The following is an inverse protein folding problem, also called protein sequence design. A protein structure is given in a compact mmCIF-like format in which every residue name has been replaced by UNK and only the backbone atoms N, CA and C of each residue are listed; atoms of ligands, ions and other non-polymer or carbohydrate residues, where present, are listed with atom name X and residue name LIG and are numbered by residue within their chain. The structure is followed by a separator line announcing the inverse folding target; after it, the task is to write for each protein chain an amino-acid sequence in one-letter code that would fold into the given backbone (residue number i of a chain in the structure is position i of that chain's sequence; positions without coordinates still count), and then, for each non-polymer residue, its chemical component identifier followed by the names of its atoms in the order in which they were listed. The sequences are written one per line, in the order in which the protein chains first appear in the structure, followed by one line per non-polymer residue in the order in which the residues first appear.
data_IF_554851730990
#
_entry.id   IF_554851730990
#
_cell.length_a   1.000
_cell.length_b   1.000
_cell.length_c   1.000
_cell.angle_alpha   90.00
_cell.angle_beta   90.00
_cell.angle_gamma   90.00
#
_symmetry.space_group_name_H-M   'P 1'
#
loop_
_entity.id
_entity.type
_entity.pdbx_description
1 polymer ?
#
# COMPACT_ATOMS: atom_id res chain seq x y z
N UNK A 1 25.93 -4.92 -5.88
CA UNK A 1 26.31 -3.61 -5.02
C UNK A 1 24.67 -3.74 -4.33
N UNK A 2 23.98 -4.07 -2.72
CA UNK A 2 23.68 -3.79 -2.75
C UNK A 2 22.87 -2.13 -2.07
N UNK A 3 21.64 -1.53 -2.92
CA UNK A 3 21.95 -0.18 -2.42
C UNK A 3 20.87 -0.18 -1.67
N UNK A 4 21.05 0.00 -0.17
CA UNK A 4 20.53 0.12 1.05
C UNK A 4 19.78 1.39 0.87
N UNK A 5 18.71 0.74 0.42
CA UNK A 5 17.48 2.36 0.48
C UNK A 5 17.02 2.71 2.02
N UNK A 6 16.98 4.08 2.97
CA UNK A 6 17.39 4.44 3.60
C UNK A 6 16.28 5.09 3.57
N UNK A 7 14.68 4.44 4.83
CA UNK A 7 13.59 4.78 4.06
C UNK A 7 13.98 6.00 5.87
N UNK A 8 13.35 7.15 5.34
CA UNK A 8 13.76 8.35 7.04
C UNK A 8 12.57 7.96 7.22
N UNK A 9 12.86 7.84 8.64
CA UNK A 9 11.46 7.77 9.61
C UNK A 9 10.65 8.99 9.15
N UNK A 10 9.54 8.84 8.96
CA UNK A 10 8.79 10.45 9.77
C UNK A 10 8.41 10.11 10.68
N UNK A 11 8.44 11.36 11.71
CA UNK A 11 8.25 11.20 12.74
C UNK A 11 6.83 12.09 12.44
N UNK A 12 5.64 11.58 13.27
CA UNK A 12 4.28 12.03 13.41
C UNK A 12 4.27 13.44 13.39
N UNK A 13 4.21 14.48 12.65
CA UNK A 13 3.76 15.63 12.41
C UNK A 13 2.36 15.16 11.99
N UNK A 14 1.19 15.47 12.83
CA UNK A 14 -0.32 15.70 12.45
C UNK A 14 -0.09 16.10 10.86
N UNK A 15 -0.17 14.62 9.93
CA UNK A 15 -0.59 14.62 8.50
C UNK A 15 -1.43 15.16 8.33
N UNK A 16 -2.15 16.08 7.05
CA UNK A 16 -2.92 16.25 6.51
C UNK A 16 -3.23 15.08 5.79
N UNK A 17 -4.36 14.87 6.35
CA UNK A 17 -5.25 13.56 5.74
C UNK A 17 -5.72 13.96 4.31
N UNK A 18 -4.88 13.20 3.40
CA UNK A 18 -5.26 13.01 1.50
C UNK A 18 -6.60 12.59 1.54
N UNK A 19 -6.79 11.03 1.63
CA UNK A 19 -7.70 10.36 1.70
C UNK A 19 -8.49 10.41 2.91
N UNK A 20 -9.81 10.55 3.15
CA UNK A 20 -10.94 9.90 3.87
C UNK A 20 -12.04 9.03 3.80
N UNK A 21 -11.89 7.58 4.22
CA UNK A 21 -13.36 6.88 4.23
C UNK A 21 -13.95 6.78 5.37
N UNK A 22 -14.86 7.36 5.01
CA UNK A 22 -15.43 7.04 6.38
C UNK A 22 -17.15 6.39 6.20
N UNK A 23 -17.53 5.38 7.14
CA UNK A 23 -18.94 4.46 7.35
C UNK A 23 -19.30 4.31 6.01
N UNK A 24 -18.06 3.58 5.24
CA UNK A 24 -18.66 3.33 3.93
C UNK A 24 -19.03 1.75 3.73
N UNK A 25 -20.04 1.61 2.86
CA UNK A 25 -20.60 0.50 3.09
C UNK A 25 -20.90 0.54 1.18
N UNK A 26 -20.87 -1.33 1.15
CA UNK A 26 -21.13 -1.38 -0.22
C UNK A 26 -22.15 -2.82 -0.21
N UNK A 27 -23.09 -2.94 -0.59
CA UNK A 27 -24.13 -3.95 -0.88
C UNK A 27 -24.18 -4.16 -2.68
N UNK A 28 -24.19 -4.87 -3.33
CA UNK A 28 -24.24 -5.43 -4.16
C UNK A 28 -25.59 -6.72 -4.26
N UNK A 29 -26.46 -5.83 -5.33
CA UNK A 29 -27.82 -6.05 -5.21
C UNK A 29 -28.87 -5.26 -5.70
N UNK A 30 -30.12 -5.62 -6.42
CA UNK A 30 -31.59 -4.66 -6.76
C UNK A 30 -31.82 -3.96 -5.15
N UNK A 31 -32.09 -2.91 -5.51
CA UNK A 31 -32.57 -2.02 -3.67
C UNK A 31 -31.41 -2.36 -3.03
N UNK A 32 -29.90 -2.06 -2.89
CA UNK A 32 -29.26 -2.57 -1.58
C UNK A 32 -29.83 -1.13 -0.62
N UNK A 33 -29.93 -0.23 -0.91
CA UNK A 33 -30.13 1.02 -0.01
C UNK A 33 -31.46 0.01 1.45
N UNK A 34 -32.51 -0.30 0.65
CA UNK A 34 -33.37 -0.99 1.34
C UNK A 34 -33.53 -1.96 1.97
N UNK A 35 -32.19 -2.96 2.13
CA UNK A 35 -31.51 -4.15 2.85
C UNK A 35 -30.30 -3.24 3.87
N UNK A 36 -30.03 -1.49 3.91
CA UNK A 36 -29.36 -1.07 5.02
C UNK A 36 -29.46 -1.69 6.38
N UNK A 37 -30.59 -1.06 7.05
CA UNK A 37 -30.74 -1.42 8.59
C UNK A 37 -31.32 -2.70 8.88
N UNK A 38 -30.67 -4.10 8.14
CA UNK A 38 -30.70 -5.33 8.46
C UNK A 38 -28.77 -5.28 8.41
N UNK A 39 -27.86 -5.05 7.35
CA UNK A 39 -26.83 -4.63 7.47
C UNK A 39 -26.18 -3.91 8.87
N UNK A 40 -26.63 -3.18 9.12
CA UNK A 40 -26.51 -1.98 10.50
C UNK A 40 -26.65 -2.87 11.85
N UNK A 41 -28.08 -3.49 11.98
CA UNK A 41 -28.22 -4.48 12.84
C UNK A 41 -27.12 -6.03 12.60
N UNK A 42 -26.34 -5.88 12.04
CA UNK A 42 -25.59 -7.18 12.15
C UNK A 42 -26.18 -8.45 11.38
N UNK A 43 -27.12 -8.45 10.00
CA UNK A 43 -27.26 -9.70 9.61
C UNK A 43 -25.70 -10.37 9.40
N UNK A 44 -25.91 -11.37 9.20
CA UNK A 44 -24.36 -12.24 8.41
C UNK A 44 -24.45 -12.28 7.00
N UNK A 45 -23.10 -12.49 6.04
CA UNK A 45 -23.22 -12.05 4.75
C UNK A 45 -23.55 -13.35 4.41
N UNK A 46 -24.34 -14.64 4.89
CA UNK A 46 -24.84 -15.82 4.37
C UNK A 46 -25.91 -15.51 4.40
N UNK A 47 -26.73 -14.61 5.18
CA UNK A 47 -28.00 -14.82 5.44
C UNK A 47 -28.77 -13.61 4.65
N UNK A 48 -27.93 -12.33 4.64
CA UNK A 48 -28.16 -11.33 3.40
C UNK A 48 -27.89 -12.23 2.14
N UNK A 49 -27.37 -12.73 1.87
CA UNK A 49 -27.33 -13.92 0.25
C UNK A 49 -28.42 -14.57 0.19
N UNK A 50 -28.79 -15.18 0.90
CA UNK A 50 -30.18 -16.40 0.97
C UNK A 50 -31.13 -15.98 1.12
N UNK A 51 -31.42 -15.35 1.97
CA UNK A 51 -32.77 -14.73 2.22
C UNK A 51 -33.08 -13.12 1.37
N UNK A 52 -31.98 -12.61 1.11
CA UNK A 52 -32.12 -11.26 0.43
C UNK A 52 -31.92 -11.34 -0.98
N UNK A 53 -31.11 -12.30 -1.30
CA UNK A 53 -30.22 -12.09 -2.58
C UNK A 53 -29.50 -10.91 -2.84
N UNK A 54 -28.51 -10.81 -1.76
CA UNK A 54 -27.66 -9.48 -1.60
C UNK A 54 -26.26 -9.98 -0.95
N UNK A 55 -25.30 -9.48 -1.95
CA UNK A 55 -23.71 -9.48 -1.41
C UNK A 55 -23.22 -8.29 -0.95
N UNK A 56 -22.80 -8.46 0.32
CA UNK A 56 -22.43 -7.50 1.14
C UNK A 56 -21.21 -7.77 0.86
N UNK A 57 -20.34 -6.32 0.00
CA UNK A 57 -18.89 -5.98 -0.11
C UNK A 57 -18.76 -5.41 0.63
N UNK A 58 -18.33 -4.41 1.06
CA UNK A 58 -17.99 -3.84 2.28
C UNK A 58 -18.82 -3.03 3.12
N UNK A 59 -18.36 -2.87 4.49
CA UNK A 59 -19.20 -3.09 5.52
C UNK A 59 -18.34 -1.97 6.81
N UNK A 60 -18.51 -0.80 7.04
CA UNK A 60 -18.39 0.37 8.09
C UNK A 60 -16.89 0.45 8.19
N UNK A 61 -16.26 0.68 6.55
CA UNK A 61 -15.08 1.17 6.30
C UNK A 61 -14.55 2.17 6.61
N UNK A 62 -13.42 2.10 7.76
CA UNK A 62 -13.29 3.57 7.85
C UNK A 62 -11.81 4.01 7.91
N UNK A 63 -10.97 4.58 6.86
CA UNK A 63 -9.45 4.74 6.22
C UNK A 63 -9.34 5.74 6.30
N UNK A 64 -8.44 6.28 7.10
CA UNK A 64 -7.40 7.54 6.50
C UNK A 64 -6.06 7.41 5.70
N UNK A 65 -6.01 7.99 4.73
CA UNK A 65 -4.57 7.74 3.83
C UNK A 65 -3.95 9.20 3.90
N UNK A 66 -2.61 9.26 4.44
CA UNK A 66 -2.07 10.70 4.66
C UNK A 66 -1.51 10.91 3.88
N UNK A 67 -1.27 11.93 3.55
CA UNK A 67 -0.53 12.84 2.33
C UNK A 67 1.00 12.35 2.26
N UNK A 68 1.26 11.83 0.67
CA UNK A 68 2.54 11.33 0.53
C UNK A 68 3.16 10.35 1.13
N UNK A 69 1.79 9.13 1.33
CA UNK A 69 1.86 8.25 2.00
C UNK A 69 1.69 6.76 1.39
N UNK A 70 2.01 5.71 1.56
CA UNK A 70 2.04 4.70 1.01
C UNK A 70 1.02 3.88 1.86
N UNK A 71 -0.09 4.03 1.98
CA UNK A 71 -1.07 2.63 2.20
C UNK A 71 -1.44 2.10 1.44
N UNK A 72 -0.81 0.77 2.79
CA UNK A 72 -0.93 -0.69 1.76
C UNK A 72 -2.91 -1.32 2.13
N UNK A 73 -3.21 -1.41 1.56
CA UNK A 73 -4.73 -2.60 1.68
C UNK A 73 -4.68 -4.06 1.77
N UNK A 74 -4.66 -4.98 2.61
CA UNK A 74 -4.14 -6.31 2.15
C UNK A 74 -5.29 -7.38 2.85
N UNK A 75 -5.43 -8.39 2.03
CA UNK A 75 -6.14 -9.22 2.75
C UNK A 75 -6.52 -10.28 2.00
N UNK A 76 -7.45 -11.40 2.11
CA UNK A 76 -7.47 -12.77 1.44
C UNK A 76 -8.05 -11.97 0.11
N UNK A 77 -8.51 -12.80 -1.01
CA UNK A 77 -9.22 -13.18 -1.94
C UNK A 77 -10.68 -13.14 -1.44
N UNK A 78 -11.44 -12.46 -2.23
CA UNK A 78 -12.75 -11.95 -1.93
C UNK A 78 -12.92 -10.92 -0.61
N UNK A 79 -11.71 -10.68 -0.10
CA UNK A 79 -12.10 -9.61 0.86
C UNK A 79 -12.41 -8.05 0.48
N UNK A 80 -12.45 -7.60 -0.18
CA UNK A 80 -13.46 -6.04 -0.68
C UNK A 80 -12.17 -5.22 -1.33
N UNK A 81 -11.01 -5.84 -1.27
CA UNK A 81 -10.25 -4.60 -1.46
C UNK A 81 -10.25 -4.11 -2.72
N UNK A 82 -10.18 -4.45 -4.26
CA UNK A 82 -10.77 -4.02 -5.19
C UNK A 82 -11.83 -3.32 -5.19
N UNK A 83 -13.29 -3.80 -4.34
CA UNK A 83 -13.83 -2.99 -4.45
C UNK A 83 -13.75 -1.92 -3.65
N UNK A 84 -13.08 -1.53 -2.96
CA UNK A 84 -12.72 -0.29 -1.60
C UNK A 84 -11.84 0.44 -2.43
N UNK A 85 -11.13 -0.23 -3.39
CA UNK A 85 -9.95 1.26 -3.91
C UNK A 85 -10.95 1.74 -5.24
N UNK A 86 -11.60 1.16 -5.77
CA UNK A 86 -12.56 1.70 -6.88
C UNK A 86 -13.99 2.73 -6.32
N UNK A 87 -14.06 2.64 -5.23
CA UNK A 87 -14.43 3.56 -4.82
C UNK A 87 -13.74 5.11 -4.20
N UNK A 88 -12.45 5.39 -4.10
CA UNK A 88 -11.60 6.59 -3.91
C UNK A 88 -11.98 7.21 -5.57
N UNK A 89 -12.13 6.76 -6.75
CA UNK A 89 -12.02 7.64 -7.83
C UNK A 89 -13.25 7.38 -8.16
N UNK A 90 -14.27 6.53 -7.40
CA UNK A 90 -15.81 6.46 -8.23
C UNK A 90 -15.85 5.26 -9.19
N UNK A 91 -15.28 4.51 -9.51
CA UNK A 91 -15.75 3.45 -10.39
C UNK A 91 -16.91 2.91 -9.99
N UNK A 92 -17.02 2.93 -8.88
CA UNK A 92 -17.87 2.11 -7.54
C UNK A 92 -18.77 2.86 -7.24
N UNK A 93 -20.28 3.34 -7.13
CA UNK A 93 -20.39 3.86 -6.30
C UNK A 93 -20.94 2.99 -5.28
N UNK A 94 -20.87 3.64 -3.57
CA UNK A 94 -20.90 3.02 -2.48
C UNK A 94 -22.79 3.19 -2.37
N UNK A 95 -22.97 1.98 -1.18
CA UNK A 95 -24.57 1.82 -0.95
C UNK A 95 -24.69 2.87 0.03
N UNK A 96 -23.69 3.48 1.02
CA UNK A 96 -23.58 4.61 2.12
C UNK A 96 -22.09 4.57 2.34
N UNK A 97 -21.91 6.15 2.95
CA UNK A 97 -20.50 6.72 3.73
C UNK A 97 -20.74 7.54 3.02
N UNK A 98 -18.91 8.38 3.10
CA UNK A 98 -18.08 9.24 2.49
C UNK A 98 -17.21 8.99 1.76
N UNK A 99 -16.43 9.44 0.79
CA UNK A 99 -15.20 9.44 0.54
C UNK A 99 -14.56 10.81 0.21
N UNK A 100 -13.87 11.28 0.92
CA UNK A 100 -13.10 12.66 1.05
C UNK A 100 -11.77 12.52 0.35
N UNK A 101 -11.14 13.45 -0.65
CA UNK A 101 -9.97 13.38 -1.27
C UNK A 101 -9.85 14.97 -1.04
N UNK A 102 -8.60 15.36 -0.65
CA UNK A 102 -8.40 16.39 -0.34
C UNK A 102 -9.25 17.44 0.47
N UNK A 103 -9.89 17.04 1.37
CA UNK A 103 -10.88 17.66 1.79
C UNK A 103 -12.31 17.39 0.85
N UNK A 104 -12.69 17.42 -0.33
CA UNK A 104 -13.45 17.30 -1.34
C UNK A 104 -14.36 15.73 -1.18
N UNK A 105 -15.91 16.19 -1.06
CA UNK A 105 -16.76 14.97 -1.16
C UNK A 105 -16.44 14.36 -2.44
N UNK A 106 -16.09 13.13 -3.22
CA UNK A 106 -16.12 12.40 -4.55
C UNK A 106 -17.53 12.26 -4.96
N UNK A 107 -18.27 11.33 -3.61
CA UNK A 107 -19.58 11.30 -4.04
C UNK A 107 -20.91 12.29 -4.33
N UNK A 108 -20.19 13.75 -3.97
CA UNK A 108 -21.09 14.79 -4.46
C UNK A 108 -20.39 15.37 -5.93
N UNK A 109 -19.41 14.72 -6.40
CA UNK A 109 -19.40 15.42 -7.71
C UNK A 109 -20.09 15.39 -9.00
N UNK A 110 -20.65 16.44 -9.69
CA UNK A 110 -21.03 16.34 -10.40
C UNK A 110 -19.95 15.08 -11.78
N UNK A 111 -20.42 15.20 -12.54
CA UNK A 111 -20.18 14.09 -13.98
C UNK A 111 -19.15 14.90 -14.43
N UNK A 112 -18.99 16.14 -14.68
CA UNK A 112 -17.74 17.22 -14.98
C UNK A 112 -16.61 17.22 -13.92
N UNK A 113 -16.91 17.58 -13.16
CA UNK A 113 -16.02 17.36 -11.42
C UNK A 113 -15.28 16.03 -11.60
N UNK A 114 -16.49 14.94 -11.33
CA UNK A 114 -15.70 13.74 -11.64
C UNK A 114 -15.28 13.48 -12.28
N UNK A 115 -15.06 13.66 -13.84
CA UNK A 115 -14.14 13.44 -15.53
C UNK A 115 -12.70 14.49 -14.78
N UNK A 116 -12.65 15.58 -14.21
CA UNK A 116 -11.65 16.30 -13.80
C UNK A 116 -10.90 15.73 -12.75
N UNK A 117 -11.24 15.28 -11.60
CA UNK A 117 -10.73 14.18 -10.41
C UNK A 117 -9.89 13.10 -11.47
N UNK A 118 -11.04 12.71 -12.01
CA UNK A 118 -9.95 11.13 -12.54
C UNK A 118 -8.80 11.39 -13.77
N UNK A 119 -8.61 12.94 -14.25
CA UNK A 119 -8.07 12.76 -15.42
C UNK A 119 -6.52 14.09 -14.84
N UNK A 120 -6.40 14.34 -13.41
CA UNK A 120 -5.62 15.25 -13.30
C UNK A 120 -5.45 15.16 -11.45
N UNK A 121 -5.96 14.32 -10.55
CA UNK A 121 -5.89 14.05 -9.45
C UNK A 121 -5.60 12.51 -8.51
N UNK A 122 -6.18 11.87 -9.74
CA UNK A 122 -6.08 10.44 -9.51
C UNK A 122 -5.81 9.60 -10.37
N UNK A 123 -4.72 8.74 -10.15
CA UNK A 123 -4.51 7.59 -11.92
C UNK A 123 -4.64 6.61 -10.86
N UNK A 124 -4.92 4.98 -11.96
CA UNK A 124 -4.63 4.00 -11.52
C UNK A 124 -4.09 3.16 -12.76
N UNK A 125 -3.57 2.43 -11.63
CA UNK A 125 -2.70 0.96 -12.42
C UNK A 125 -3.59 -0.17 -11.88
N UNK A 126 -4.00 -0.95 -13.11
CA UNK A 126 -4.85 -2.45 -12.86
C UNK A 126 -4.15 -3.77 -12.85
N UNK A 127 -4.53 -4.56 -12.25
CA UNK A 127 -4.17 -6.06 -11.97
C UNK A 127 -3.82 -6.28 -13.53
N UNK A 128 -4.63 -6.32 -14.51
CA UNK A 128 -4.23 -6.54 -15.96
C UNK A 128 -3.87 -5.41 -16.67
N UNK A 129 -3.22 -4.96 -16.78
CA UNK A 129 -2.10 -4.02 -16.81
C UNK A 129 -3.56 -2.79 -17.29
N UNK A 130 -4.25 -3.32 -18.44
CA UNK A 130 -5.58 -2.16 -19.11
C UNK A 130 -4.85 -1.79 -20.05
N UNK A 131 -3.47 -2.12 -20.57
CA UNK A 131 -3.08 -1.22 -21.63
C UNK A 131 -3.96 -1.39 -23.13
N UNK A 132 -3.92 -0.76 -24.23
CA UNK A 132 -4.55 -0.30 -24.91
C UNK A 132 -3.71 -1.15 -26.45
N UNK A 133 -4.28 -2.76 -26.71
CA UNK A 133 -3.89 -3.25 -27.27
C UNK A 133 -3.25 -3.45 -29.07
N UNK A 134 -3.99 -1.68 -29.35
CA UNK A 134 -3.62 -1.47 -30.62
C UNK A 134 -2.71 -0.11 -30.50
N UNK A 135 -2.46 0.20 -29.38
CA UNK A 135 -1.44 1.80 -29.21
C UNK A 135 -0.21 0.69 -28.87
N UNK A 136 1.03 1.56 -29.53
CA UNK A 136 2.07 1.04 -29.33
C UNK A 136 2.35 1.53 -27.54
N UNK A 137 3.79 1.59 -27.01
CA UNK A 137 4.65 1.95 -25.73
C UNK A 137 4.00 3.45 -25.03
N UNK A 138 4.69 4.00 -26.16
CA UNK A 138 4.97 5.02 -26.06
C UNK A 138 3.46 6.43 -26.23
N UNK A 139 2.56 5.56 -27.08
CA UNK A 139 1.17 6.04 -27.16
C UNK A 139 0.62 5.74 -25.66
N UNK A 140 0.52 4.31 -25.16
CA UNK A 140 0.16 3.53 -24.04
C UNK A 140 0.20 5.04 -22.96
N UNK A 141 2.11 5.26 -22.67
CA UNK A 141 2.32 6.25 -21.94
C UNK A 141 1.28 7.61 -21.94
N UNK A 142 1.35 7.87 -23.50
CA UNK A 142 0.91 9.10 -23.34
C UNK A 142 -0.64 9.41 -23.03
N UNK A 143 -1.39 7.94 -23.04
CA UNK A 143 -2.53 8.59 -23.39
C UNK A 143 -3.28 9.33 -22.06
N UNK A 144 -3.05 9.34 -21.43
CA UNK A 144 -3.93 10.29 -20.09
C UNK A 144 -3.56 11.76 -20.31
N UNK A 145 -2.34 11.63 -20.94
CA UNK A 145 -1.87 13.62 -21.68
C UNK A 145 -2.75 13.79 -22.53
N UNK A 146 -2.98 13.13 -23.29
CA UNK A 146 -4.41 12.85 -24.61
C UNK A 146 -5.07 13.57 -23.88
N UNK A 147 -5.84 12.93 -22.56
CA UNK A 147 -7.05 13.09 -22.32
C UNK A 147 -6.82 14.58 -21.37
N UNK A 148 -6.09 14.72 -21.13
CA UNK A 148 -5.78 16.09 -20.33
C UNK A 148 -5.70 17.12 -21.32
N UNK A 149 -5.81 17.34 -22.86
CA UNK A 149 -5.58 18.05 -23.92
C UNK A 149 -3.84 18.89 -23.83
N UNK A 150 -2.70 17.82 -23.71
CA UNK A 150 -1.42 18.35 -23.20
C UNK A 150 -1.16 18.40 -24.74
N UNK A 151 -0.02 19.57 -25.11
CA UNK A 151 0.38 19.40 -26.63
C UNK A 151 1.41 18.22 -26.86
N UNK A 152 1.52 17.63 -28.18
CA UNK A 152 1.76 16.77 -28.52
C UNK A 152 3.54 16.71 -28.30
N UNK A 153 3.63 17.64 -28.05
CA UNK A 153 5.61 17.77 -28.24
C UNK A 153 5.84 17.43 -26.51
N UNK A 154 4.75 18.04 -25.69
CA UNK A 154 5.14 17.70 -24.34
C UNK A 154 4.54 16.14 -24.26
N UNK A 155 3.51 15.76 -24.56
CA UNK A 155 3.46 14.48 -24.61
C UNK A 155 4.73 13.23 -24.65
N UNK A 156 4.93 13.81 -25.92
CA UNK A 156 6.11 12.79 -26.78
C UNK A 156 7.35 13.20 -25.57
N UNK A 157 7.79 14.36 -24.39
CA UNK A 157 8.66 14.24 -23.74
C UNK A 157 8.10 14.01 -22.59
N UNK A 158 7.12 13.44 -22.15
CA UNK A 158 7.21 13.19 -21.03
C UNK A 158 6.81 11.66 -20.66
N UNK A 159 6.21 11.16 -22.06
CA UNK A 159 5.98 9.95 -22.38
C UNK A 159 7.68 9.25 -22.63
N UNK A 160 8.27 9.59 -23.24
CA UNK A 160 10.02 9.04 -23.15
C UNK A 160 10.11 9.47 -21.59
N UNK A 161 10.59 10.26 -21.32
CA UNK A 161 11.03 10.32 -19.43
C UNK A 161 10.20 9.09 -18.71
N UNK A 162 8.83 9.03 -18.67
CA UNK A 162 8.19 7.49 -18.08
C UNK A 162 9.51 6.21 -18.57
N UNK A 163 9.49 6.28 -20.23
CA UNK A 163 9.59 4.83 -20.56
C UNK A 163 11.10 4.92 -20.22
N UNK A 164 11.98 5.80 -19.94
CA UNK A 164 13.43 5.90 -19.87
C UNK A 164 13.46 5.62 -17.89
N UNK A 165 12.32 5.91 -17.32
CA UNK A 165 12.48 5.82 -15.78
C UNK A 165 11.78 4.13 -15.64
N UNK A 166 11.44 3.61 -16.17
CA UNK A 166 10.87 2.47 -15.51
C UNK A 166 11.78 1.55 -16.86
N UNK A 167 12.91 2.04 -17.19
CA UNK A 167 13.96 0.68 -18.03
C UNK A 167 13.26 0.20 -19.23
N UNK A 168 12.23 0.56 -19.95
CA UNK A 168 11.75 0.79 -21.31
C UNK A 168 12.25 1.32 -22.43
N UNK A 169 13.45 2.00 -22.50
CA UNK A 169 14.30 2.28 -23.41
C UNK A 169 14.19 1.70 -24.94
N UNK A 170 13.96 2.02 -25.82
CA UNK A 170 14.53 1.41 -27.14
C UNK A 170 12.97 0.19 -27.62
N UNK A 171 11.86 0.41 -26.29
CA UNK A 171 10.37 -0.52 -26.65
C UNK A 171 9.54 0.22 -27.04
N UNK A 172 9.51 1.86 -27.09
CA UNK A 172 8.66 2.62 -27.68
C UNK A 172 8.09 2.50 -28.75
N UNK A 173 8.13 1.56 -29.64
CA UNK A 173 7.24 1.60 -30.73
C UNK A 173 6.88 -0.23 -30.57
N UNK A 174 6.88 -0.60 -30.14
CA UNK A 174 6.22 -2.14 -29.56
C UNK A 174 4.96 -1.98 -29.07
N UNK A 175 4.00 -3.00 -29.42
CA UNK A 175 3.08 -3.15 -28.50
C UNK A 175 2.85 -4.09 -27.64
N UNK A 176 1.37 -3.99 -26.59
CA UNK A 176 1.44 -4.88 -25.75
C UNK A 176 1.55 -6.32 -25.70
N UNK A 177 1.21 -6.71 -27.03
CA UNK A 177 1.56 -8.47 -27.37
C UNK A 177 2.80 -8.72 -27.80
N UNK A 178 3.62 -7.57 -27.56
CA UNK A 178 5.12 -7.99 -27.96
C UNK A 178 6.00 -8.05 -26.83
N UNK A 179 5.76 -7.39 -25.96
CA UNK A 179 6.15 -7.03 -24.09
C UNK A 179 5.74 -8.62 -23.37
N UNK A 180 6.72 -8.68 -22.32
CA UNK A 180 6.65 -9.37 -21.52
C UNK A 180 5.23 -9.30 -20.38
N UNK A 181 4.63 -10.15 -19.39
CA UNK A 181 4.18 -9.51 -18.22
C UNK A 181 4.57 -8.28 -17.43
N UNK A 182 5.98 -8.63 -16.99
CA UNK A 182 6.67 -7.32 -16.13
C UNK A 182 6.70 -5.84 -16.92
N UNK A 183 6.86 -6.23 -18.36
CA UNK A 183 7.24 -4.86 -19.54
C UNK A 183 5.82 -4.16 -19.78
N UNK A 184 4.95 -5.16 -19.84
CA UNK A 184 3.26 -4.89 -19.46
C UNK A 184 2.77 -3.88 -18.54
N UNK A 185 3.63 -4.01 -17.22
CA UNK A 185 3.12 -3.51 -15.86
C UNK A 185 4.12 -2.14 -15.78
N UNK A 186 5.30 -2.80 -16.26
CA UNK A 186 6.40 -1.08 -16.41
C UNK A 186 5.53 0.29 -17.02
N UNK A 187 5.09 -0.29 -18.10
CA UNK A 187 4.06 0.50 -19.15
C UNK A 187 3.35 1.35 -18.35
N UNK A 188 2.17 0.28 -17.97
CA UNK A 188 0.95 0.68 -16.66
C UNK A 188 1.42 1.63 -15.71
N UNK A 189 2.61 1.22 -14.93
CA UNK A 189 2.96 2.16 -14.18
C UNK A 189 3.59 3.97 -14.99
N UNK A 190 4.54 3.92 -15.87
CA UNK A 190 4.65 4.63 -16.72
C UNK A 190 3.21 5.82 -17.22
N UNK A 191 2.70 5.22 -17.70
CA UNK A 191 0.97 5.69 -17.95
C UNK A 191 0.55 6.02 -17.07
N UNK A 192 0.39 5.41 -15.83
CA UNK A 192 -0.27 6.16 -14.52
C UNK A 192 0.27 7.35 -14.15
N UNK A 193 1.79 7.01 -13.80
CA UNK A 193 3.06 8.50 -13.71
C UNK A 193 3.20 9.39 -14.60
N UNK A 194 2.71 9.64 -15.67
CA UNK A 194 2.89 10.65 -16.73
C UNK A 194 2.14 11.58 -16.35
N UNK A 195 1.11 11.45 -16.04
CA UNK A 195 -0.11 12.22 -15.73
C UNK A 195 -0.03 13.37 -14.84
N UNK A 196 0.96 13.10 -13.89
CA UNK A 196 1.29 13.51 -12.46
C UNK A 196 0.64 13.98 -11.49
N UNK A 197 -1.14 12.99 -11.54
CA UNK A 197 -2.07 12.67 -10.40
C UNK A 197 -0.92 12.56 -9.00
N UNK A 198 -1.61 13.59 -8.14
CA UNK A 198 -1.22 13.29 -6.76
C UNK A 198 -1.72 11.87 -6.08
N UNK A 199 -2.55 11.40 -6.50
CA UNK A 199 -2.71 10.16 -6.03
C UNK A 199 -2.23 8.96 -7.19
N UNK A 200 -1.80 7.94 -6.48
CA UNK A 200 -1.36 6.62 -7.26
C UNK A 200 -2.44 5.62 -6.80
N UNK A 201 -3.35 5.00 -7.14
CA UNK A 201 -4.07 4.35 -7.24
C UNK A 201 -3.86 2.68 -7.60
N UNK A 202 -3.83 1.53 -6.72
CA UNK A 202 -2.86 0.68 -7.35
C UNK A 202 -3.48 -0.76 -7.16
N UNK A 203 -3.90 -1.23 -8.01
CA UNK A 203 -4.80 -2.70 -7.49
C UNK A 203 -4.53 -4.08 -7.93
N UNK A 204 -3.52 -5.27 -6.77
CA UNK A 204 -3.14 -6.28 -7.06
C UNK A 204 -1.83 -5.91 -8.13
N UNK A 205 -1.29 -4.79 -8.40
CA UNK A 205 -0.68 -4.35 -9.91
C UNK A 205 0.36 -5.03 -9.91
N UNK A 206 1.37 -5.56 -9.16
CA UNK A 206 2.73 -6.38 -8.85
C UNK A 206 2.10 -8.36 -8.56
N UNK A 207 0.96 -8.67 -8.50
CA UNK A 207 0.52 -9.98 -8.32
C UNK A 207 1.20 -10.75 -9.40
N UNK A 208 0.70 -10.99 -11.00
CA UNK A 208 0.99 -11.39 -11.81
C UNK A 208 2.53 -11.38 -12.29
N UNK A 209 2.96 -11.06 -11.70
CA UNK A 209 4.73 -10.62 -11.93
C UNK A 209 5.63 -12.30 -11.07
N UNK A 210 6.63 -12.31 -11.64
CA UNK A 210 7.86 -13.47 -11.41
C UNK A 210 8.25 -12.82 -9.91
N UNK A 211 8.75 -13.45 -9.31
CA UNK A 211 9.53 -12.90 -7.79
C UNK A 211 9.99 -11.86 -8.19
N UNK A 212 11.21 -11.73 -9.36
CA UNK A 212 12.51 -11.69 -9.36
C UNK A 212 11.96 -10.29 -10.06
N UNK A 213 11.06 -10.21 -10.95
CA UNK A 213 10.49 -9.05 -11.86
C UNK A 213 9.71 -8.50 -10.58
N UNK A 214 8.91 -8.61 -9.77
CA UNK A 214 7.87 -8.09 -8.70
C UNK A 214 9.08 -7.32 -7.57
N UNK A 215 10.22 -7.80 -7.36
CA UNK A 215 11.05 -7.41 -6.52
C UNK A 215 11.93 -5.63 -7.03
N UNK A 216 11.78 -5.82 -8.48
CA UNK A 216 12.07 -4.99 -9.37
C UNK A 216 11.09 -3.77 -9.46
N UNK A 217 10.09 -4.30 -9.26
CA UNK A 217 9.14 -2.84 -9.53
C UNK A 217 8.78 -2.59 -8.11
N UNK A 218 8.59 -3.43 -6.80
CA UNK A 218 8.64 -2.42 -5.90
C UNK A 218 9.77 -1.69 -4.98
N UNK A 219 11.05 -1.71 -5.82
CA UNK A 219 12.42 -1.07 -6.10
C UNK A 219 11.95 0.36 -6.65
N UNK A 220 11.58 0.12 -7.72
CA UNK A 220 11.17 1.24 -8.82
C UNK A 220 10.09 2.03 -7.97
N UNK A 221 8.88 1.20 -7.38
CA UNK A 221 8.06 1.90 -6.74
C UNK A 221 8.46 2.97 -5.27
N UNK A 222 9.32 2.59 -4.81
CA UNK A 222 10.22 2.69 -3.63
C UNK A 222 11.10 4.11 -4.26
N UNK A 223 11.47 4.08 -4.88
CA UNK A 223 12.53 5.11 -5.17
C UNK A 223 11.73 6.37 -6.08
N UNK A 224 10.89 5.77 -6.40
CA UNK A 224 9.71 7.25 -7.09
C UNK A 224 8.96 7.47 -5.95
N UNK A 225 8.77 6.70 -4.92
CA UNK A 225 7.65 7.67 -3.90
C UNK A 225 8.84 8.77 -2.59
N UNK A 226 9.89 8.17 -3.08
CA UNK A 226 11.16 9.08 -2.07
C UNK A 226 10.87 10.47 -3.56
N UNK A 227 11.08 10.42 -4.22
CA UNK A 227 11.57 11.82 -5.16
C UNK A 227 10.62 12.24 -5.23
N UNK A 228 8.76 11.56 -5.75
CA UNK A 228 7.70 12.17 -6.21
C UNK A 228 6.72 12.86 -4.83
N UNK A 229 7.21 12.05 -4.16
CA UNK A 229 6.29 12.29 -2.89
C UNK A 229 4.67 11.71 -3.19
N UNK A 230 4.17 11.19 -3.40
CA UNK A 230 2.78 10.45 -3.99
C UNK A 230 2.15 10.44 -2.99
N UNK A 231 1.01 10.82 -2.71
CA UNK A 231 -0.07 9.48 -2.07
C UNK A 231 -0.75 8.12 -3.18
N UNK A 232 0.20 7.28 -2.22
CA UNK A 232 -0.55 5.94 -3.21
C UNK A 232 -1.03 5.24 -2.05
N UNK A 233 -2.61 4.12 -2.52
CA UNK A 233 -3.14 3.48 -2.27
C UNK A 233 -2.58 2.08 -3.03
N UNK A 234 -2.16 1.03 -2.26
CA UNK A 234 -1.58 -0.29 -2.91
C UNK A 234 -2.86 -1.17 -2.48
N UNK A 235 -3.23 -1.88 -2.96
CA UNK A 235 -3.64 -3.51 -2.68
C UNK A 235 -2.79 -4.76 -3.23
N UNK A 236 -2.90 -5.44 -1.99
CA UNK A 236 -1.87 -6.61 -2.50
C UNK A 236 -2.97 -7.81 -1.25
N UNK A 237 -2.41 -8.65 -1.74
CA UNK A 237 -3.04 -10.71 -0.66
C UNK A 237 -1.51 -10.62 -0.45
N UNK A 238 -0.59 -9.87 -0.27
CA UNK A 238 1.18 -10.71 -0.04
C UNK A 238 1.71 -9.90 0.80
N UNK A 239 1.55 -10.48 1.58
CA UNK A 239 2.24 -9.46 3.33
C UNK A 239 3.33 -9.09 3.35
N UNK A 240 4.30 -9.87 2.98
CA UNK A 240 5.87 -9.36 2.88
C UNK A 240 6.11 -8.42 1.68
N UNK A 241 5.29 -8.34 0.54
CA UNK A 241 4.46 -6.90 -0.03
C UNK A 241 4.17 -6.10 0.62
N UNK A 242 3.56 -6.02 1.39
CA UNK A 242 2.62 -4.73 2.55
C UNK A 242 3.48 -4.28 3.14
N UNK A 243 4.37 -5.63 4.07
CA UNK A 243 5.28 -4.71 5.00
C UNK A 243 6.47 -4.08 4.68
N UNK A 244 6.80 -5.14 3.48
CA UNK A 244 8.02 -4.21 2.62
C UNK A 244 7.52 -2.42 1.75
N UNK A 245 6.60 -2.53 1.40
CA UNK A 245 6.46 -0.82 0.80
C UNK A 245 5.64 -0.45 1.31
N UNK A 246 4.52 -0.71 2.36
CA UNK A 246 3.81 0.21 3.09
C UNK A 246 4.20 0.94 4.51
N UNK A 247 3.96 2.16 4.28
CA UNK A 247 4.03 3.14 5.20
C UNK A 247 3.33 2.97 6.58
N UNK A 248 2.08 2.79 6.17
CA UNK A 248 0.63 2.07 6.75
C UNK A 248 -0.12 1.04 6.46
N UNK A 249 -0.85 0.13 7.33
CA UNK A 249 -1.30 -1.20 6.43
C UNK A 249 -2.35 -0.94 6.92
N UNK A 250 -3.87 -1.51 6.25
CA UNK A 250 -5.37 -1.54 6.87
C UNK A 250 -5.44 -3.26 5.94
N UNK A 251 -5.82 -4.48 7.07
CA UNK A 251 -6.42 -5.43 6.56
C UNK A 251 -7.49 -5.90 6.81
N UNK A 252 -7.98 -6.55 5.61
CA UNK A 252 -9.31 -6.75 5.37
C UNK A 252 -9.92 -7.71 5.18
N UNK A 253 -10.66 -8.34 5.95
CA UNK A 253 -11.37 -9.43 5.84
C UNK A 253 -12.80 -9.44 5.88
N UNK A 254 -13.34 -10.04 5.21
CA UNK A 254 -14.97 -10.03 5.04
C UNK A 254 -15.37 -8.91 4.73
N UNK A 255 -14.81 -7.91 4.28
CA UNK A 255 -15.15 -6.55 3.95
C UNK A 255 -15.11 -5.62 5.03
N UNK A 256 -14.43 -6.22 6.18
CA UNK A 256 -14.28 -4.98 7.15
C UNK A 256 -12.66 -5.02 7.61
N UNK A 257 -12.72 -3.64 8.19
CA UNK A 257 -10.74 -3.74 8.57
C UNK A 257 -10.61 -4.34 9.63
N UNK A 258 -9.78 -5.00 9.97
CA UNK A 258 -9.49 -6.10 11.48
C UNK A 258 -8.49 -5.15 11.87
N UNK A 259 -7.49 -4.50 11.20
CA UNK A 259 -6.48 -4.02 12.14
C UNK A 259 -6.03 -3.12 10.88
N UNK A 260 -5.17 -2.03 11.31
CA UNK A 260 -5.06 -1.01 10.85
C UNK A 260 -3.67 -0.47 11.68
N UNK A 261 -2.11 0.39 11.19
CA UNK A 261 -0.93 0.32 11.77
C UNK A 261 0.27 0.24 10.96
N UNK A 262 1.20 0.36 11.47
CA UNK A 262 2.66 0.27 10.61
C UNK A 262 2.98 -0.94 10.45
N UNK A 263 4.03 -1.23 9.71
CA UNK A 263 4.64 -2.63 9.24
C UNK A 263 5.03 -3.33 10.90
N UNK A 264 5.45 -2.50 11.96
CA UNK A 264 5.89 -3.06 12.95
C UNK A 264 4.71 -3.09 13.91
N UNK A 265 3.69 -2.13 14.05
CA UNK A 265 2.46 -2.66 15.42
C UNK A 265 1.68 -3.69 14.61
N UNK A 266 1.52 -3.80 13.14
CA UNK A 266 1.16 -5.43 12.71
C UNK A 266 1.86 -6.70 13.39
N UNK A 267 3.31 -6.63 12.86
CA UNK A 267 4.11 -7.78 13.24
C UNK A 267 3.89 -7.71 14.98
N UNK A 268 4.02 -6.52 15.92
CA UNK A 268 4.12 -6.85 17.43
C UNK A 268 2.70 -6.69 17.95
N UNK A 269 1.88 -6.39 17.79
CA UNK A 269 0.64 -7.00 18.05
C UNK A 269 -0.48 -7.10 17.09
N UNK A 270 -0.32 -8.50 16.95
CA UNK A 270 -1.53 -8.96 15.79
C UNK A 270 -3.05 -8.76 17.06
N UNK A 271 -4.28 -8.17 16.31
CA UNK A 271 -5.45 -8.14 16.92
C UNK A 271 -6.38 -9.16 16.95
N UNK A 272 -5.72 -9.88 16.61
CA UNK A 272 -6.54 -11.20 17.01
C UNK A 272 -5.96 -12.38 16.44
N UNK A 273 -6.16 -13.83 16.37
CA UNK A 273 -5.57 -14.61 16.26
C UNK A 273 -5.24 -15.28 14.47
N UNK A 274 -6.22 -14.37 13.55
CA UNK A 274 -6.25 -14.70 12.22
C UNK A 274 -4.92 -14.17 11.72
N UNK A 275 -5.10 -12.47 12.86
CA UNK A 275 -3.83 -12.03 12.17
C UNK A 275 -2.42 -12.05 12.47
N UNK A 276 -2.57 -13.06 13.85
CA UNK A 276 -1.21 -13.62 14.46
C UNK A 276 -0.76 -14.70 13.37
N UNK A 277 -1.94 -15.87 12.76
CA UNK A 277 -1.78 -16.77 11.71
C UNK A 277 -1.28 -16.20 10.35
N UNK A 278 -1.85 -14.96 10.20
CA UNK A 278 -1.36 -14.73 9.21
C UNK A 278 0.08 -14.07 8.85
N UNK A 279 0.69 -14.04 10.12
CA UNK A 279 1.79 -12.97 10.33
C UNK A 279 3.30 -14.46 10.72
N UNK A 280 2.70 -15.39 10.81
CA UNK A 280 3.69 -15.93 11.63
C UNK A 280 4.93 -16.94 11.33
N UNK A 281 4.63 -16.41 9.43
CA UNK A 281 5.86 -16.79 9.27
C UNK A 281 6.67 -16.03 8.50
N UNK A 282 6.45 -14.67 8.85
CA UNK A 282 7.48 -13.45 8.42
C UNK A 282 8.62 -13.46 9.07
N UNK A 283 9.85 -12.92 8.51
CA UNK A 283 10.75 -12.73 9.10
C UNK A 283 10.83 -11.30 9.73
N UNK A 284 10.73 -11.71 11.24
CA UNK A 284 10.55 -10.46 11.67
C UNK A 284 12.00 -9.88 12.17
N UNK A 285 13.03 -10.43 12.05
CA UNK A 285 14.26 -9.90 12.02
C UNK A 285 14.92 -8.77 10.79
N UNK A 286 13.66 -9.35 9.79
CA UNK A 286 14.36 -7.79 8.93
C UNK A 286 12.82 -7.28 8.90
N UNK A 287 11.47 -7.54 9.16
CA UNK A 287 10.68 -6.19 9.37
C UNK A 287 10.95 -5.16 10.51
N UNK A 288 11.17 -5.76 11.78
CA UNK A 288 11.24 -4.65 12.93
C UNK A 288 12.36 -4.43 12.58
N UNK A 289 12.51 -2.90 12.98
CA UNK A 289 13.59 -2.24 13.21
C UNK A 289 14.04 -1.51 14.84
N UNK A 290 14.98 -0.99 14.76
CA UNK A 290 15.63 -0.96 16.18
C UNK A 290 14.68 0.64 16.91
N UNK A 291 13.59 0.94 16.01
CA UNK A 291 12.80 2.18 16.74
C UNK A 291 11.61 1.12 17.45
N UNK A 292 11.39 0.00 16.88
CA UNK A 292 10.25 -0.75 17.91
C UNK A 292 10.36 -0.86 18.83
N UNK A 293 11.71 -1.28 19.18
CA UNK A 293 12.36 -2.02 20.53
C UNK A 293 13.21 -1.50 21.35
N UNK A 294 13.92 0.21 21.42
CA UNK A 294 14.93 0.90 21.60
C UNK A 294 14.04 1.04 22.92
N UNK A 295 14.86 1.39 23.76
CA UNK A 295 14.92 2.06 24.95
C UNK A 295 15.46 3.44 25.22
N UNK A 296 14.95 4.38 25.55
CA UNK A 296 15.21 5.95 25.80
C UNK A 296 16.68 5.98 26.43
N UNK A 297 17.88 6.51 25.78
CA UNK A 297 19.21 6.53 26.17
C UNK A 297 19.99 7.83 26.06
N UNK A 298 20.79 8.29 26.96
CA UNK A 298 21.71 9.38 26.12
C UNK A 298 22.93 8.07 26.62
N UNK A 299 23.42 7.51 26.78
CA UNK A 299 25.03 6.60 26.89
C UNK A 299 25.21 6.07 25.46
N UNK A 300 26.45 6.82 25.07
CA UNK A 300 27.23 6.76 23.82
C UNK A 300 28.13 5.59 24.23
N UNK A 301 27.89 4.34 23.68
CA UNK A 301 28.57 3.03 23.64
C UNK A 301 27.98 2.14 22.70
N UNK A 302 29.21 1.39 22.26
CA UNK A 302 28.93 0.45 21.59
C UNK A 302 28.71 0.92 20.15
N UNK A 303 28.05 0.24 18.76
CA UNK A 303 28.21 0.90 17.89
C UNK A 303 26.83 1.47 17.71
N UNK A 304 26.95 2.76 16.62
CA UNK A 304 26.16 3.62 16.25
C UNK A 304 24.88 3.19 15.34
N UNK A 305 23.35 3.02 15.74
CA UNK A 305 22.34 2.54 14.83
C UNK A 305 21.47 3.45 14.19
N UNK A 306 21.03 3.52 13.26
CA UNK A 306 20.07 4.51 12.52
C UNK A 306 18.47 4.18 13.34
N UNK A 307 17.53 4.89 13.69
CA UNK A 307 15.69 4.35 13.95
C UNK A 307 15.46 3.27 13.35
N UNK A 308 15.46 3.61 11.95
CA UNK A 308 15.14 2.67 10.89
C UNK A 308 15.83 1.32 10.42
N UNK A 309 17.43 1.07 11.11
CA UNK A 309 18.03 0.03 10.85
C UNK A 309 17.27 -1.36 11.45
N UNK A 310 17.22 -2.34 10.39
CA UNK A 310 16.52 -3.60 10.85
C UNK A 310 17.08 -4.05 11.95
N UNK A 311 16.18 -5.30 12.42
CA UNK A 311 16.89 -5.68 13.53
C UNK A 311 17.98 -6.96 13.22
N UNK A 312 17.88 -7.62 12.53
CA UNK A 312 18.66 -8.14 11.28
C UNK A 312 20.34 -7.73 11.53
N UNK A 313 20.36 -6.50 10.83
CA UNK A 313 21.60 -6.01 10.75
C UNK A 313 22.06 -5.02 12.03
N UNK A 314 21.02 -4.61 12.93
CA UNK A 314 21.83 -4.26 14.57
C UNK A 314 22.43 -5.23 15.30
N UNK A 315 21.66 -6.54 15.22
CA UNK A 315 22.50 -7.92 15.72
C UNK A 315 23.84 -8.58 14.51
N UNK A 316 23.81 -8.33 13.28
CA UNK A 316 25.15 -8.65 13.26
C UNK A 316 26.49 -7.56 13.43
N UNK A 317 25.52 -6.12 13.21
CA UNK A 317 26.74 -4.84 13.80
C UNK A 317 26.84 -5.26 15.39
N UNK A 318 26.27 -5.59 16.05
CA UNK A 318 26.40 -5.88 17.28
C UNK A 318 27.69 -6.96 17.57
N UNK A 319 27.16 -8.62 16.22
CA UNK A 319 28.30 -9.83 16.82
C UNK A 319 29.56 -9.25 16.22
N UNK A 320 29.49 -8.27 15.60
CA UNK A 320 30.72 -8.00 14.25
C UNK A 320 32.15 -7.37 15.50
N UNK A 321 30.70 -6.19 16.41
CA UNK A 321 31.56 -5.35 17.23
C UNK A 321 31.85 -6.02 18.50
N UNK A 322 31.74 -7.42 18.86
CA UNK A 322 31.60 -8.09 19.91
C UNK A 322 30.69 -7.47 21.25
N UNK A 323 30.28 -6.83 21.13
CA UNK A 323 29.13 -5.86 21.76
C UNK A 323 27.74 -6.54 22.60
N UNK A 324 27.23 -6.46 23.34
CA UNK A 324 26.08 -7.33 23.78
C UNK A 324 24.82 -5.60 23.61
N UNK A 325 25.08 -4.30 23.35
CA UNK A 325 24.15 -2.98 23.46
C UNK A 325 24.69 -2.25 22.35
N UNK A 326 24.08 -1.67 21.97
CA UNK A 326 24.36 -0.65 20.56
C UNK A 326 23.79 0.56 21.54
N UNK A 327 24.34 1.84 20.66
CA UNK A 327 23.85 3.43 20.75
C UNK A 327 22.71 3.52 19.57
N UNK A 328 21.51 3.83 19.65
CA UNK A 328 20.50 4.85 18.52
C UNK A 328 20.10 6.25 18.69
N UNK A 329 20.76 6.61 17.44
CA UNK A 329 21.10 7.74 16.97
C UNK A 329 19.80 8.63 15.90
N UNK A 330 19.62 10.03 15.78
CA UNK A 330 18.96 10.51 15.26
C UNK A 330 19.34 10.93 14.03
N UNK A 331 18.55 11.27 13.42
CA UNK A 331 19.58 12.08 11.81
C UNK A 331 20.52 12.92 11.92
N UNK A 332 20.52 13.47 13.08
CA UNK A 332 21.54 14.68 13.57
C UNK A 332 22.63 13.75 14.32
N UNK A 333 22.60 12.64 14.48
CA UNK A 333 24.02 11.89 14.84
C UNK A 333 23.76 12.18 16.73
N UNK A 334 22.40 12.71 17.29
CA UNK A 334 22.92 12.54 18.97
C UNK A 334 22.25 11.03 18.89
N UNK A 335 22.25 10.48 20.14
CA UNK A 335 22.16 9.87 20.88
C UNK A 335 20.53 9.93 21.44
N UNK A 336 20.01 8.99 20.68
CA UNK A 336 18.78 8.78 21.28
C UNK A 336 18.00 8.07 22.52
N UNK A 337 18.46 6.53 22.36
CA UNK A 337 18.17 5.94 22.94
C UNK A 337 19.55 4.61 22.49
N UNK A 338 19.35 3.43 23.41
CA UNK A 338 19.79 2.09 23.37
C UNK A 338 19.06 0.44 22.56
N UNK A 339 19.54 0.10 22.38
CA UNK A 339 19.07 -1.19 21.98
C UNK A 339 20.21 -2.45 22.61
N UNK A 340 19.31 -3.91 23.25
CA UNK A 340 20.51 -4.20 23.70
C UNK A 340 20.17 -5.97 22.97
N UNK A 341 21.20 -6.90 22.35
CA UNK A 341 20.80 -7.58 21.84
C UNK A 341 19.99 -8.72 22.07
N UNK A 342 19.80 -8.66 23.89
CA UNK A 342 18.81 -9.96 24.49
C UNK A 342 17.08 -9.03 24.13
N UNK A 343 17.22 -8.19 23.93
CA UNK A 343 16.02 -7.47 23.27
C UNK A 343 15.68 -7.69 22.14
N UNK A 344 16.59 -7.76 21.46
CA UNK A 344 16.53 -7.83 19.61
C UNK A 344 16.27 -9.56 19.12
N UNK A 345 16.88 -10.12 19.72
CA UNK A 345 16.79 -11.49 20.02
C UNK A 345 15.25 -12.00 20.42
N UNK A 346 14.85 -11.37 21.87
CA UNK A 346 13.37 -11.94 22.19
C UNK A 346 12.39 -11.28 21.11
N UNK A 347 12.64 -10.20 20.38
CA UNK A 347 11.52 -9.37 19.79
C UNK A 347 11.44 -10.38 18.07
N UNK A 348 12.31 -10.69 18.22
CA UNK A 348 11.98 -11.73 16.52
C UNK A 348 11.54 -12.92 16.95
N UNK A 349 11.37 -13.86 18.23
CA UNK A 349 10.84 -14.67 19.03
C UNK A 349 9.11 -14.82 18.03
N UNK A 350 9.04 -15.95 17.49
CA UNK A 350 7.34 -15.81 17.53
C UNK A 350 5.96 -15.55 18.76
N UNK A 351 5.76 -15.10 18.94
CA UNK A 351 4.50 -14.69 19.56
C UNK A 351 4.35 -16.51 20.01
N UNK A 352 3.98 -16.89 21.60
CA UNK A 352 3.83 -17.82 21.88
C UNK A 352 2.26 -17.93 21.92
N UNK A 353 1.33 -18.90 21.15
CA UNK A 353 0.38 -19.32 20.99
C UNK A 353 -0.87 -19.14 22.23
N UNK A 354 -1.44 -17.92 22.41
CA UNK A 354 -2.23 -18.02 23.39
C UNK A 354 -3.39 -19.26 22.71
N UNK A 355 -3.57 -20.02 24.06
CA UNK A 355 -4.22 -21.37 23.54
C UNK A 355 -5.96 -20.87 23.76
N UNK A 356 -6.20 -20.86 22.24
CA UNK A 356 -7.64 -21.60 22.11
C UNK A 356 -7.97 -22.15 20.54
N UNK A 357 -8.02 -22.89 21.00
CA UNK A 357 -8.57 -23.95 19.27
C UNK A 357 -9.50 -23.63 19.13
N UNK A 358 -10.02 -22.76 17.82
CA UNK A 358 -10.98 -22.54 16.88
C UNK A 358 -10.62 -22.60 16.21
N UNK A 359 -11.42 -23.94 15.45
CA UNK A 359 -10.96 -24.59 14.12
C UNK A 359 -11.67 -24.09 12.89
N UNK A 360 -10.76 -23.55 12.06
CA UNK A 360 -11.50 -23.25 10.77
C UNK A 360 -12.57 -24.54 10.44
N UNK A 361 -13.58 -23.96 10.46
CA UNK A 361 -14.76 -24.37 9.69
C UNK A 361 -15.09 -23.88 8.17
#
# INVERSE_FOLDING_TARGET
MAVGFKRIGRVQAVSEQKIQIKNLYKIFGNNAEGVMDLVSDGISKQELLEDHGHVLGLRDINIDVPDKCIRVIMGLSGSGKSTLIRHINRLIEPTSGEVLVGGEDVLAMSDEELKNFRRSKASMVFQKFALLPHRTVIENVGYGLQIQKISETEINKRSQHWIDRVGLTGFEGHYPAQLSGGMQQRVGLARALATDAEILLMDEAFSALDPLIRTDMQGILLGLQEELHKTIVFITHDLDEALRIGDEISILRDGEVVQQGTSQEIVMTPSDDYIADFIKDVNRARVLEVRSIMEPSKTDKGPRLDLTTPLEDAMGKLSEAGETSACVVDDKGHVIGKIELSAAISAIKRPEKTSNELRYR
#
